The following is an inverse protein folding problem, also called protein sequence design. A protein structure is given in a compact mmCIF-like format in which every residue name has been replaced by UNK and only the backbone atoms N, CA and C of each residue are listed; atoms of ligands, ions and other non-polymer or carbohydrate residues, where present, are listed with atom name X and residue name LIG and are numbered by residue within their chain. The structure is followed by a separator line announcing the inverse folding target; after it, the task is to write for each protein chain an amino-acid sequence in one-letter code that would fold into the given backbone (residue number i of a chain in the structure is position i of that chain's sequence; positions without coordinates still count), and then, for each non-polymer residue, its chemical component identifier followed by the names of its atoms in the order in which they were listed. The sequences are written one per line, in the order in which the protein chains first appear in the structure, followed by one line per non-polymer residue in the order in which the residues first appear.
data_IF_172256354353
#
_entry.id   IF_172256354353
#
_cell.length_a   1.000
_cell.length_b   1.000
_cell.length_c   1.000
_cell.angle_alpha   90.00
_cell.angle_beta   90.00
_cell.angle_gamma   90.00
#
_symmetry.space_group_name_H-M   'P 1'
#
loop_
_entity.id
_entity.type
_entity.pdbx_description
1 polymer ?
#
# COMPACT_ATOMS: atom_id res chain seq x y z
N UNK A 1 20.09 82.12 99.18
CA UNK A 1 19.99 81.96 97.97
C UNK A 1 20.71 80.88 97.56
N UNK A 2 20.56 79.54 97.02
CA UNK A 2 21.70 78.55 97.05
C UNK A 2 21.46 77.36 96.66
N UNK A 3 19.93 77.12 96.57
CA UNK A 3 19.50 75.09 96.69
C UNK A 3 18.98 74.71 95.67
N UNK A 4 18.80 75.73 94.26
CA UNK A 4 18.02 75.71 92.99
C UNK A 4 18.41 74.88 91.75
N UNK A 5 19.80 75.04 91.56
CA UNK A 5 20.76 75.27 90.48
C UNK A 5 21.51 73.61 90.45
N UNK A 6 21.02 72.69 91.12
CA UNK A 6 21.66 71.32 90.59
C UNK A 6 20.88 70.27 90.27
N UNK A 7 19.34 70.84 90.47
CA UNK A 7 18.51 69.60 89.79
C UNK A 7 18.18 69.35 88.35
N UNK A 8 18.42 70.65 87.46
CA UNK A 8 18.46 71.07 86.08
C UNK A 8 19.46 70.11 85.26
N UNK A 9 20.84 70.56 85.88
CA UNK A 9 21.54 69.45 84.95
C UNK A 9 22.02 67.89 85.13
N UNK A 10 21.60 67.23 86.29
CA UNK A 10 20.75 65.77 86.24
C UNK A 10 20.04 65.64 85.20
N UNK A 11 19.00 66.16 85.31
CA UNK A 11 17.80 65.54 83.90
C UNK A 11 18.51 66.13 82.80
N UNK A 12 18.76 66.93 82.47
CA UNK A 12 19.88 67.56 81.39
C UNK A 12 20.67 65.89 80.84
N UNK A 13 21.56 65.63 81.70
CA UNK A 13 22.17 64.83 81.61
C UNK A 13 21.51 63.53 81.16
N UNK A 14 20.33 63.07 81.64
CA UNK A 14 19.82 61.86 82.27
C UNK A 14 18.88 61.67 80.73
N UNK A 15 18.36 62.56 80.11
CA UNK A 15 18.03 62.87 78.87
C UNK A 15 18.45 62.53 77.91
N UNK A 16 20.01 62.98 77.84
CA UNK A 16 20.96 62.87 76.91
C UNK A 16 21.26 61.29 76.44
N UNK A 17 21.44 60.64 77.73
CA UNK A 17 22.21 59.10 78.16
C UNK A 17 20.75 58.51 77.49
N UNK A 18 19.66 58.93 77.62
CA UNK A 18 18.42 58.05 77.00
C UNK A 18 18.39 58.37 75.74
N UNK A 19 18.78 59.56 74.84
CA UNK A 19 18.85 59.89 73.47
C UNK A 19 20.23 59.54 72.64
N UNK A 20 20.93 58.59 73.62
CA UNK A 20 22.09 57.75 72.94
C UNK A 20 22.08 56.15 73.35
N UNK A 21 21.07 56.10 74.64
CA UNK A 21 20.81 54.94 74.09
C UNK A 21 19.90 53.72 73.16
N UNK A 22 20.75 53.43 71.91
CA UNK A 22 19.89 52.85 71.06
C UNK A 22 19.27 51.19 71.27
N UNK A 23 19.40 51.25 72.69
CA UNK A 23 19.38 49.63 73.72
C UNK A 23 17.41 49.61 73.37
N UNK A 24 16.78 50.49 72.90
CA UNK A 24 15.22 50.65 72.97
C UNK A 24 15.03 50.30 71.97
N UNK A 25 15.84 50.67 70.27
CA UNK A 25 15.21 50.16 69.07
C UNK A 25 15.66 48.98 68.15
N UNK A 26 16.83 48.38 68.88
CA UNK A 26 17.62 47.38 68.51
C UNK A 26 16.58 46.06 68.51
N UNK A 27 15.93 45.95 69.43
CA UNK A 27 14.97 44.97 69.43
C UNK A 27 13.93 44.78 68.75
N UNK A 28 12.93 46.08 68.46
CA UNK A 28 12.23 46.05 67.18
C UNK A 28 12.74 45.94 65.47
N UNK A 29 14.07 46.69 65.43
CA UNK A 29 14.31 46.54 64.14
C UNK A 29 14.78 45.24 64.12
N UNK A 30 15.58 44.00 65.30
CA UNK A 30 15.50 42.86 64.69
C UNK A 30 14.36 42.14 65.04
N UNK A 31 13.21 42.28 65.13
CA UNK A 31 12.03 41.35 64.94
C UNK A 31 11.33 41.94 63.33
N UNK A 32 11.83 43.07 63.29
CA UNK A 32 11.50 43.58 61.72
C UNK A 32 11.92 42.98 60.59
N UNK A 33 13.14 42.94 60.94
CA UNK A 33 14.58 42.14 59.98
C UNK A 33 13.91 40.40 59.68
N UNK A 34 13.50 40.28 60.96
CA UNK A 34 13.64 38.75 61.06
C UNK A 34 12.04 38.45 60.02
N UNK A 35 10.78 39.23 60.29
CA UNK A 35 9.63 38.73 60.18
C UNK A 35 9.92 39.15 58.52
N UNK A 36 10.53 40.08 58.17
CA UNK A 36 10.81 40.48 56.60
C UNK A 36 12.12 39.18 55.72
N UNK A 37 12.90 39.02 56.67
CA UNK A 37 13.80 37.66 55.94
C UNK A 37 12.46 36.18 56.20
N UNK A 38 11.80 36.18 56.88
CA UNK A 38 10.70 34.74 56.98
C UNK A 38 9.43 35.57 55.92
N UNK A 39 9.24 36.42 55.69
CA UNK A 39 8.26 37.03 55.03
C UNK A 39 8.84 36.91 53.31
N UNK A 40 9.92 37.17 52.91
CA UNK A 40 11.23 36.99 51.66
C UNK A 40 11.29 35.66 51.85
N UNK A 41 11.47 34.63 52.45
CA UNK A 41 11.46 33.13 52.42
C UNK A 41 10.51 32.26 52.09
N UNK A 42 9.22 33.34 52.86
CA UNK A 42 8.11 32.16 52.27
C UNK A 42 7.70 32.25 51.16
N UNK A 43 7.78 33.86 50.37
CA UNK A 43 7.66 34.24 48.89
C UNK A 43 8.31 33.30 48.01
N UNK A 44 9.74 33.29 48.27
CA UNK A 44 10.48 32.34 47.56
C UNK A 44 9.88 30.78 47.84
N UNK A 45 9.42 30.09 48.68
CA UNK A 45 9.31 28.64 48.63
C UNK A 45 8.34 28.55 47.65
N UNK A 46 7.13 29.34 48.07
CA UNK A 46 5.72 29.26 47.38
C UNK A 46 5.95 29.30 46.25
N UNK A 47 7.23 30.32 45.71
CA UNK A 47 7.16 30.51 44.02
C UNK A 47 7.96 28.76 43.53
N UNK A 48 8.65 28.65 44.24
CA UNK A 48 9.46 27.27 43.57
C UNK A 48 8.73 26.05 44.14
N UNK A 49 7.45 26.22 44.85
CA UNK A 49 6.76 24.87 44.79
C UNK A 49 5.13 25.04 43.34
N UNK A 50 5.12 26.34 43.37
CA UNK A 50 4.31 26.63 42.21
C UNK A 50 5.26 26.34 40.48
N UNK A 51 6.07 26.85 40.74
CA UNK A 51 7.17 26.60 39.62
C UNK A 51 7.48 24.60 39.53
N UNK A 52 7.67 24.23 40.65
CA UNK A 52 7.67 22.57 40.58
C UNK A 52 6.72 22.08 40.24
N UNK A 53 5.44 22.58 39.99
CA UNK A 53 4.29 21.83 40.44
C UNK A 53 3.50 22.47 38.40
N UNK A 54 4.06 23.33 38.21
CA UNK A 54 4.12 23.79 36.84
C UNK A 54 5.05 22.76 35.97
N UNK A 55 6.30 22.75 36.48
CA UNK A 55 6.90 21.36 35.23
C UNK A 55 6.59 19.92 35.61
N UNK A 56 6.00 19.69 36.52
CA UNK A 56 5.38 18.04 36.59
C UNK A 56 4.51 18.27 35.80
N UNK A 57 3.35 19.38 35.74
CA UNK A 57 2.13 19.44 34.81
C UNK A 57 2.60 19.16 33.75
N UNK A 58 3.16 19.89 32.88
CA UNK A 58 4.02 19.79 31.92
C UNK A 58 4.30 18.80 31.69
N UNK A 59 5.45 18.11 32.28
CA UNK A 59 6.25 16.71 32.56
C UNK A 59 5.21 15.96 32.10
N UNK A 60 4.10 15.42 32.86
CA UNK A 60 2.65 14.46 32.69
C UNK A 60 2.12 15.12 31.40
N UNK A 61 1.83 16.49 30.95
CA UNK A 61 0.90 16.24 29.76
C UNK A 61 2.01 16.09 28.47
N UNK A 62 3.58 16.33 28.64
CA UNK A 62 4.12 15.73 27.32
C UNK A 62 4.32 13.87 27.34
N UNK A 63 4.17 13.43 28.61
CA UNK A 63 4.19 12.23 28.72
C UNK A 63 2.27 11.40 28.47
N UNK A 64 1.85 12.32 28.84
CA UNK A 64 0.51 11.77 28.35
C UNK A 64 0.24 11.73 26.70
N UNK A 65 0.70 12.56 25.92
CA UNK A 65 0.46 12.81 24.85
C UNK A 65 1.43 11.43 23.97
N UNK A 66 3.10 11.36 24.92
CA UNK A 66 3.53 10.52 23.85
C UNK A 66 2.86 9.31 24.27
N UNK A 67 2.20 9.04 25.44
CA UNK A 67 1.30 7.80 25.71
C UNK A 67 0.68 7.57 24.52
N UNK A 68 -0.18 8.50 24.00
CA UNK A 68 -1.62 8.60 23.03
C UNK A 68 -1.27 8.27 21.56
N UNK A 69 0.53 8.94 21.77
CA UNK A 69 1.02 8.54 20.21
C UNK A 69 1.47 7.03 20.10
N UNK A 70 2.12 6.60 21.41
CA UNK A 70 2.51 5.06 21.26
C UNK A 70 1.21 4.57 21.18
N UNK A 71 0.07 4.89 21.71
CA UNK A 71 -1.03 4.33 21.64
C UNK A 71 -1.81 3.76 19.91
N UNK A 72 -1.45 5.09 19.22
CA UNK A 72 -1.88 5.23 17.89
C UNK A 72 -0.38 4.55 16.89
N UNK A 73 0.71 4.62 16.94
CA UNK A 73 1.58 3.58 16.80
C UNK A 73 1.54 1.95 16.41
N UNK A 74 0.71 1.57 18.35
CA UNK A 74 0.84 0.06 18.13
C UNK A 74 -0.47 0.04 17.63
N UNK A 75 -1.47 0.52 17.30
CA UNK A 75 -2.47 0.68 16.62
C UNK A 75 -2.62 0.24 15.25
N UNK A 76 -1.16 1.07 14.62
CA UNK A 76 -0.55 0.67 13.55
C UNK A 76 -0.19 0.04 12.99
N UNK A 77 0.80 -0.44 14.12
CA UNK A 77 1.72 -1.89 13.99
C UNK A 77 0.76 -3.26 13.74
N UNK A 78 -0.58 -3.55 14.61
CA UNK A 78 -1.43 -3.88 14.73
C UNK A 78 -2.36 -4.28 13.65
N UNK A 79 -2.37 -3.36 12.82
CA UNK A 79 -3.39 -3.14 11.79
C UNK A 79 -2.37 -3.63 10.75
N UNK A 80 -1.23 -3.43 10.43
CA UNK A 80 -0.14 -3.93 9.45
C UNK A 80 0.11 -5.33 9.32
N UNK A 81 0.31 -5.95 10.96
CA UNK A 81 0.17 -7.18 10.68
C UNK A 81 -1.12 -8.24 10.74
N UNK A 82 -2.27 -7.25 10.68
CA UNK A 82 -3.25 -8.46 10.34
C UNK A 82 -4.47 -7.57 9.62
N UNK A 83 -3.64 -6.91 8.83
CA UNK A 83 -4.25 -6.37 7.98
C UNK A 83 -4.90 -7.39 6.61
N UNK A 84 -4.40 -8.35 5.86
CA UNK A 84 -5.25 -9.42 5.89
C UNK A 84 -6.39 -10.30 6.02
N UNK A 85 -6.33 -9.88 7.87
CA UNK A 85 -7.28 -10.83 8.51
C UNK A 85 -8.74 -9.78 8.64
N UNK A 86 -8.50 -8.87 8.54
CA UNK A 86 -9.77 -7.66 8.02
C UNK A 86 -10.69 -7.72 7.57
N UNK A 87 -12.01 -8.43 7.43
CA UNK A 87 -12.79 -8.42 6.74
C UNK A 87 -14.08 -7.32 6.97
N UNK A 88 -14.84 -7.41 6.28
CA UNK A 88 -16.00 -6.35 5.75
C UNK A 88 -17.34 -7.39 7.40
N UNK A 89 -17.34 -7.98 7.26
CA UNK A 89 -18.02 -8.99 8.99
C UNK A 89 -17.33 -8.31 9.92
N UNK A 90 -15.83 -8.38 10.20
CA UNK A 90 -14.96 -8.28 11.07
C UNK A 90 -14.10 -7.42 10.85
N UNK A 91 -14.34 -5.82 10.65
CA UNK A 91 -13.18 -5.11 10.41
C UNK A 91 -12.70 -4.41 11.43
N UNK A 92 -12.82 -5.39 12.57
CA UNK A 92 -12.16 -4.34 13.68
C UNK A 92 -10.92 -5.88 14.15
N UNK A 93 -10.03 -5.22 14.95
CA UNK A 93 -9.12 -5.85 16.30
C UNK A 93 -9.52 -5.05 17.56
N UNK A 94 -9.45 -6.39 18.11
CA UNK A 94 -9.77 -6.07 19.68
C UNK A 94 -9.19 -6.98 20.51
N UNK A 95 -9.12 -6.72 21.83
CA UNK A 95 -8.13 -7.70 22.68
C UNK A 95 -9.23 -8.55 23.42
N UNK A 96 -9.50 -10.09 23.49
CA UNK A 96 -9.68 -10.30 24.37
C UNK A 96 -8.70 -11.38 25.72
N UNK A 97 -9.12 -11.02 26.49
CA UNK A 97 -8.14 -11.14 27.68
C UNK A 97 -6.39 -10.63 27.32
N UNK A 98 -5.23 -11.79 26.71
CA UNK A 98 -4.59 -11.57 26.33
C UNK A 98 -3.85 -11.89 24.64
N UNK A 99 -5.13 -12.12 23.90
CA UNK A 99 -4.84 -12.46 22.80
C UNK A 99 -5.62 -11.59 22.05
N UNK A 100 -5.51 -10.74 20.55
CA UNK A 100 -5.76 -10.27 19.40
C UNK A 100 -6.87 -11.08 18.92
N UNK A 101 -8.73 -10.84 18.89
CA UNK A 101 -9.72 -11.31 18.13
C UNK A 101 -9.94 -10.12 16.78
N UNK A 102 -10.68 -10.51 16.29
CA UNK A 102 -11.43 -10.23 15.14
C UNK A 102 -12.75 -10.09 15.49
N UNK A 103 -13.20 -8.84 15.54
CA UNK A 103 -14.83 -8.32 15.80
C UNK A 103 -15.70 -7.68 15.05
N UNK A 104 -17.21 -6.83 15.28
CA UNK A 104 -17.75 -6.20 14.54
C UNK A 104 -17.36 -4.65 15.30
N UNK A 105 -17.43 -3.63 14.22
CA UNK A 105 -17.80 -2.02 14.91
C UNK A 105 -19.01 -2.35 16.03
N UNK A 106 -18.94 -1.13 16.78
CA UNK A 106 -20.16 -0.87 17.78
C UNK A 106 -20.98 -0.27 17.14
N UNK A 107 -21.65 -0.11 17.43
CA UNK A 107 -22.61 0.56 17.23
C UNK A 107 -22.84 2.24 16.59
N UNK A 108 -21.58 2.38 17.33
CA UNK A 108 -21.32 4.31 16.62
C UNK A 108 -20.13 4.20 16.03
N UNK A 109 -19.85 2.62 15.11
CA UNK A 109 -19.03 2.72 13.72
C UNK A 109 -17.91 2.68 14.08
N UNK A 110 -17.50 2.36 15.55
CA UNK A 110 -15.67 2.98 15.93
C UNK A 110 -15.40 1.48 16.35
N UNK A 111 -14.98 0.37 16.12
CA UNK A 111 -13.97 -0.87 16.94
C UNK A 111 -14.21 -0.32 18.13
N UNK A 112 -14.15 -1.33 19.24
CA UNK A 112 -13.92 -1.78 20.45
C UNK A 112 -12.94 -1.39 20.69
N UNK A 113 -13.00 -0.14 22.11
CA UNK A 113 -11.51 -0.01 22.81
C UNK A 113 -10.34 -0.83 23.18
N UNK A 114 -9.44 -0.38 22.45
CA UNK A 114 -8.17 -1.35 23.15
C UNK A 114 -7.20 -0.83 24.25
N UNK A 115 -6.52 -1.06 24.92
CA UNK A 115 -6.11 -0.59 26.47
C UNK A 115 -4.36 -0.99 26.25
N UNK A 116 -3.93 -0.26 27.09
CA UNK A 116 -2.05 -0.99 27.35
C UNK A 116 -1.32 0.03 28.10
N UNK A 117 0.01 -0.45 28.13
CA UNK A 117 1.19 0.79 29.19
C UNK A 117 2.05 0.57 28.12
N UNK A 118 2.92 1.58 28.28
CA UNK A 118 4.19 2.37 28.05
C UNK A 118 5.18 3.18 28.94
N UNK A 119 5.80 2.55 29.74
CA UNK A 119 6.63 2.69 30.75
C UNK A 119 5.58 2.47 31.95
N UNK A 120 5.38 4.18 32.33
CA UNK A 120 4.31 4.52 33.76
C UNK A 120 3.27 4.73 33.01
N UNK A 121 2.96 4.73 32.05
CA UNK A 121 1.70 5.78 31.74
C UNK A 121 0.91 5.05 31.09
N UNK A 122 -0.39 5.20 30.38
CA UNK A 122 -1.45 4.10 30.02
C UNK A 122 -1.87 4.60 28.67
N UNK A 123 -2.62 3.97 27.90
CA UNK A 123 -2.63 4.57 26.51
C UNK A 123 -4.47 3.59 26.34
N UNK A 124 -5.35 4.35 25.75
CA UNK A 124 -6.46 3.49 24.81
C UNK A 124 -6.33 3.71 23.77
N UNK A 125 -6.61 3.11 22.74
CA UNK A 125 -7.16 3.85 21.57
C UNK A 125 -8.56 3.21 20.64
N UNK A 126 -8.96 3.63 20.12
CA UNK A 126 -10.45 2.79 18.87
C UNK A 126 -9.87 3.12 17.49
N UNK A 127 -10.30 2.75 16.60
CA UNK A 127 -10.43 2.81 15.37
C UNK A 127 -11.65 2.65 14.47
N UNK A 128 -11.53 3.60 13.01
CA UNK A 128 -13.23 3.10 12.41
C UNK A 128 -12.18 1.97 11.50
N UNK A 129 -13.89 1.43 11.06
CA UNK A 129 -13.23 0.43 10.09
C UNK A 129 -12.92 1.22 8.52
N UNK A 130 -12.06 0.03 7.92
CA UNK A 130 -11.42 0.60 6.38
C UNK A 130 -13.09 0.83 5.74
N UNK A 131 -11.94 2.29 4.98
CA UNK A 131 -13.36 2.65 4.67
C UNK A 131 -13.06 1.56 2.88
N UNK A 132 -14.17 1.98 1.94
CA UNK A 132 -14.34 1.67 0.30
C UNK A 132 -12.90 2.39 -0.07
N UNK A 133 -12.25 3.48 0.13
CA UNK A 133 -11.09 4.58 -0.39
C UNK A 133 -9.82 4.01 0.48
N UNK A 134 -10.10 3.05 1.53
CA UNK A 134 -8.80 2.18 2.07
C UNK A 134 -8.20 3.63 3.07
N UNK A 135 -9.03 4.43 3.41
CA UNK A 135 -8.72 5.18 4.70
C UNK A 135 -9.69 4.70 6.11
N UNK A 136 -8.54 5.41 7.45
CA UNK A 136 -9.37 5.02 8.30
C UNK A 136 -8.59 6.07 9.25
N UNK A 137 -9.26 6.33 10.92
CA UNK A 137 -8.84 6.84 11.75
C UNK A 137 -8.85 6.68 13.10
N UNK A 138 -7.85 6.51 13.68
CA UNK A 138 -7.07 5.74 15.03
C UNK A 138 -7.30 7.29 15.98
N UNK A 139 -8.10 7.09 16.95
CA UNK A 139 -8.21 8.52 17.98
C UNK A 139 -7.72 7.60 19.36
N UNK A 140 -6.90 7.46 19.79
CA UNK A 140 -5.63 7.40 20.76
C UNK A 140 -5.68 8.22 21.91
N UNK A 141 -6.12 7.37 23.13
CA UNK A 141 -5.99 8.72 24.61
C UNK A 141 -4.69 8.31 25.36
N UNK A 142 -3.54 9.15 26.11
CA UNK A 142 -2.63 8.63 26.86
C UNK A 142 -2.97 9.12 27.96
N UNK A 143 -2.62 8.61 29.31
CA UNK A 143 -2.65 8.95 30.56
C UNK A 143 -1.12 9.07 31.24
N UNK A 144 -1.47 9.99 31.94
CA UNK A 144 -0.17 10.19 32.63
C UNK A 144 -0.60 10.72 34.00
N UNK A 145 -0.31 9.77 35.00
CA UNK A 145 -1.22 10.58 36.87
C UNK A 145 -2.66 10.71 36.43
N UNK A 146 -3.08 12.30 36.42
CA UNK A 146 -4.05 12.56 36.91
C UNK A 146 -4.40 13.46 34.89
N UNK A 147 -3.16 13.67 34.18
CA UNK A 147 -2.83 14.01 33.01
C UNK A 147 -3.36 13.07 32.11
N UNK A 148 -4.47 13.37 30.82
CA UNK A 148 -4.63 12.83 30.02
C UNK A 148 -4.47 13.82 28.68
N UNK A 149 -4.04 13.67 27.69
CA UNK A 149 -4.51 13.98 26.23
C UNK A 149 -4.83 12.77 25.22
N UNK A 150 -5.32 13.20 23.83
CA UNK A 150 -6.11 13.04 23.19
C UNK A 150 -5.18 13.07 21.80
N UNK A 151 -4.81 12.02 20.72
CA UNK A 151 -4.34 12.55 19.31
C UNK A 151 -5.92 11.60 18.48
N UNK A 152 -5.89 12.45 17.19
CA UNK A 152 -6.48 11.74 16.42
C UNK A 152 -5.42 11.53 14.88
N UNK A 153 -5.72 10.54 14.50
CA UNK A 153 -4.38 10.27 13.42
C UNK A 153 -5.20 9.10 12.26
N UNK A 154 -5.27 10.17 11.11
CA UNK A 154 -5.46 9.39 10.17
C UNK A 154 -4.11 8.20 9.24
N UNK A 155 -4.58 7.36 9.06
CA UNK A 155 -4.17 6.00 8.21
C UNK A 155 -5.02 5.78 7.03
N UNK A 156 -3.87 5.73 5.41
CA UNK A 156 -4.17 5.29 4.80
C UNK A 156 -3.69 4.18 4.24
N UNK A 157 -4.22 3.12 3.60
CA UNK A 157 -3.39 1.73 3.09
C UNK A 157 -2.89 2.51 1.80
N UNK A 158 -1.41 1.26 1.48
CA UNK A 158 -0.46 1.65 0.49
C UNK A 158 -0.26 0.19 0.64
N UNK A 159 0.02 -0.38 -0.46
CA UNK A 159 0.30 -1.92 -0.81
C UNK A 159 1.70 -1.99 -0.70
N UNK A 160 2.71 -2.22 -0.29
CA UNK A 160 4.27 -2.80 -0.03
C UNK A 160 4.81 -3.96 -0.87
N UNK A 161 5.82 -4.09 -1.51
CA UNK A 161 6.04 -5.00 -2.40
C UNK A 161 4.85 -5.66 -3.20
N UNK A 162 4.78 -5.46 -4.47
CA UNK A 162 4.40 -5.65 -5.62
C UNK A 162 5.21 -7.31 -5.72
N UNK A 163 4.63 -8.38 -5.84
CA UNK A 163 5.05 -9.25 -6.54
C UNK A 163 6.50 -9.51 -8.15
N UNK A 164 5.45 -8.00 -8.64
CA UNK A 164 6.23 -7.26 -10.13
C UNK A 164 7.21 -6.63 -10.08
N UNK A 165 7.50 -6.13 -8.73
CA UNK A 165 8.16 -4.98 -8.25
C UNK A 165 9.93 -5.27 -8.45
N UNK A 166 10.12 -6.30 -8.52
CA UNK A 166 11.61 -7.18 -8.69
C UNK A 166 12.24 -7.80 -9.56
N UNK A 167 11.11 -8.02 -10.54
CA UNK A 167 11.04 -8.64 -12.03
C UNK A 167 10.27 -8.71 -12.56
N UNK A 168 10.08 -8.54 -14.12
CA UNK A 168 10.07 -8.46 -15.32
C UNK A 168 9.47 -9.49 -15.75
N UNK A 169 10.15 -10.50 -15.67
CA UNK A 169 9.48 -11.61 -15.86
C UNK A 169 9.70 -12.88 -14.68
N UNK A 170 8.25 -13.73 -14.18
CA UNK A 170 8.55 -14.09 -13.12
C UNK A 170 7.68 -15.93 -13.74
N UNK A 171 8.63 -16.86 -13.36
CA UNK A 171 7.55 -18.22 -13.31
C UNK A 171 7.42 -18.96 -12.04
N UNK A 172 6.17 -19.15 -11.65
CA UNK A 172 6.88 -19.89 -10.05
C UNK A 172 7.14 -20.81 -10.14
N UNK A 173 6.97 -22.43 -11.24
CA UNK A 173 7.21 -23.32 -11.22
C UNK A 173 8.88 -23.45 -11.79
N UNK A 174 9.51 -23.05 -13.05
CA UNK A 174 10.31 -23.01 -14.09
C UNK A 174 10.31 -22.50 -14.69
N UNK A 175 11.29 -21.86 -15.65
CA UNK A 175 11.43 -21.13 -16.69
C UNK A 175 12.14 -21.65 -17.54
N UNK A 176 12.18 -21.88 -18.66
CA UNK A 176 13.23 -21.71 -20.07
C UNK A 176 13.04 -20.49 -20.67
N UNK A 177 14.28 -20.41 -21.00
CA UNK A 177 14.78 -19.35 -21.89
C UNK A 177 15.66 -20.01 -23.04
N UNK A 178 15.33 -19.91 -24.09
CA UNK A 178 15.91 -20.66 -25.40
C UNK A 178 15.95 -19.61 -26.50
N UNK A 179 16.67 -20.56 -27.62
CA UNK A 179 16.45 -20.08 -29.55
C UNK A 179 17.08 -18.53 -29.45
N UNK A 180 18.00 -18.00 -28.65
CA UNK A 180 18.44 -16.61 -28.67
C UNK A 180 17.36 -15.45 -28.00
N UNK A 181 16.88 -16.28 -27.08
CA UNK A 181 16.13 -15.17 -26.49
C UNK A 181 16.89 -14.21 -25.80
N UNK A 182 16.50 -12.89 -25.58
CA UNK A 182 17.50 -11.70 -24.72
C UNK A 182 16.25 -11.15 -23.77
N UNK A 183 16.20 -11.01 -22.63
CA UNK A 183 15.58 -10.59 -21.79
C UNK A 183 16.45 -9.90 -21.06
N UNK A 184 15.98 -8.43 -21.04
CA UNK A 184 16.69 -7.24 -20.44
C UNK A 184 15.97 -6.73 -19.38
N UNK A 185 15.42 -7.81 -18.53
CA UNK A 185 14.87 -7.39 -17.21
C UNK A 185 15.23 -8.88 -15.89
N UNK A 186 15.15 -8.04 -14.66
CA UNK A 186 15.32 -9.23 -13.77
C UNK A 186 14.22 -10.27 -14.08
N UNK A 187 14.65 -11.63 -14.25
CA UNK A 187 14.10 -12.53 -14.10
C UNK A 187 13.86 -13.54 -12.77
N UNK A 188 12.94 -14.04 -12.62
CA UNK A 188 12.80 -15.35 -11.18
C UNK A 188 12.10 -16.16 -11.33
N UNK A 189 12.27 -17.05 -10.61
CA UNK A 189 11.38 -18.54 -10.06
C UNK A 189 11.25 -19.04 -8.99
N UNK A 190 10.66 -20.05 -8.39
CA UNK A 190 10.38 -20.90 -7.60
C UNK A 190 11.18 -22.07 -7.82
N UNK A 191 11.51 -22.57 -8.90
CA UNK A 191 12.32 -24.16 -9.01
C UNK A 191 13.18 -23.35 -9.70
N UNK A 192 14.04 -24.51 -11.56
CA UNK A 192 14.59 -23.68 -11.75
C UNK A 192 14.25 -22.88 -12.83
N UNK A 193 15.71 -22.10 -13.10
CA UNK A 193 15.59 -21.34 -14.52
C UNK A 193 16.49 -22.41 -15.42
N UNK A 194 16.35 -22.59 -16.81
CA UNK A 194 17.15 -23.08 -18.10
C UNK A 194 17.24 -21.94 -19.01
N UNK A 195 18.61 -21.57 -19.04
CA UNK A 195 19.00 -20.70 -20.31
C UNK A 195 19.34 -21.48 -20.84
N UNK A 196 19.18 -21.19 -22.60
CA UNK A 196 19.67 -22.48 -23.63
C UNK A 196 19.70 -21.66 -24.72
N UNK A 197 20.68 -22.49 -25.37
CA UNK A 197 20.13 -21.88 -27.06
C UNK A 197 21.02 -20.49 -27.60
N UNK A 198 22.06 -19.85 -26.95
CA UNK A 198 22.10 -18.47 -27.29
C UNK A 198 21.56 -17.32 -26.37
N UNK A 199 20.57 -17.77 -25.51
CA UNK A 199 19.87 -16.73 -24.78
C UNK A 199 20.36 -16.13 -23.91
N UNK A 200 20.57 -15.13 -23.82
CA UNK A 200 20.90 -13.82 -22.82
C UNK A 200 19.79 -13.23 -21.56
N UNK A 201 20.24 -12.79 -20.17
CA UNK A 201 19.21 -12.48 -19.35
C UNK A 201 20.57 -11.08 -18.92
N UNK A 202 20.19 -10.07 -19.38
CA UNK A 202 20.63 -8.89 -18.94
C UNK A 202 19.73 -7.90 -17.83
N UNK A 203 19.38 -9.03 -16.34
CA UNK A 203 19.13 -8.91 -15.47
C UNK A 203 19.46 -9.57 -14.47
N UNK A 204 18.98 -9.11 -13.19
CA UNK A 204 19.21 -10.33 -11.33
C UNK A 204 18.10 -11.25 -12.47
N UNK A 205 18.56 -12.60 -11.54
CA UNK A 205 18.24 -14.22 -11.74
C UNK A 205 17.90 -14.35 -10.34
N UNK A 206 16.34 -14.29 -10.22
CA UNK A 206 16.30 -15.40 -9.06
C UNK A 206 15.75 -16.92 -8.77
N UNK A 207 16.32 -17.92 -8.05
CA UNK A 207 15.80 -19.10 -8.50
C UNK A 207 15.09 -19.28 -7.26
N UNK A 208 14.65 -20.75 -7.21
CA UNK A 208 14.37 -21.27 -5.87
C UNK A 208 15.15 -21.70 -4.67
N UNK A 209 14.98 -22.19 -3.68
CA UNK A 209 15.60 -22.10 -2.74
C UNK A 209 15.69 -23.89 -2.97
N UNK A 210 16.82 -24.35 -2.73
CA UNK A 210 17.74 -25.32 -2.83
C UNK A 210 17.97 -25.72 -4.87
N UNK A 211 17.90 -24.75 -5.33
CA UNK A 211 17.42 -24.78 -6.92
C UNK A 211 18.67 -23.94 -7.33
N UNK A 212 18.78 -23.81 -8.93
CA UNK A 212 19.99 -23.29 -9.40
C UNK A 212 19.33 -23.08 -10.83
N UNK A 213 20.18 -21.84 -11.51
CA UNK A 213 20.46 -21.61 -12.88
C UNK A 213 21.23 -22.43 -13.37
N UNK A 214 20.40 -22.90 -14.65
CA UNK A 214 21.52 -23.94 -16.02
C UNK A 214 21.53 -22.85 -17.48
N UNK A 215 22.58 -22.64 -17.43
CA UNK A 215 23.75 -22.20 -18.64
C UNK A 215 24.05 -23.21 -19.51
N UNK A 216 23.20 -23.11 -20.64
CA UNK A 216 23.65 -24.27 -21.57
C UNK A 216 23.72 -23.59 -22.97
N UNK A 217 24.89 -23.78 -23.84
CA UNK A 217 25.45 -23.86 -25.10
C UNK A 217 25.44 -22.28 -24.84
N UNK A 218 26.35 -21.23 -25.26
CA UNK A 218 26.99 -20.02 -25.26
C UNK A 218 25.60 -18.90 -24.67
N UNK A 219 24.51 -19.83 -23.98
CA UNK A 219 23.78 -18.88 -23.32
C UNK A 219 24.26 -17.70 -22.02
N UNK A 220 24.33 -17.18 -21.59
CA UNK A 220 24.91 -15.91 -20.57
C UNK A 220 24.03 -14.96 -19.96
N UNK A 221 24.23 -14.61 -18.49
CA UNK A 221 23.87 -13.46 -17.78
C UNK A 221 24.83 -11.80 -17.92
N UNK A 222 24.29 -11.12 -18.38
CA UNK A 222 25.21 -10.03 -18.86
C UNK A 222 25.69 -9.71 -17.83
N UNK A 223 26.90 -8.93 -17.82
CA UNK A 223 27.86 -8.02 -16.79
C UNK A 223 27.16 -7.35 -15.94
N UNK A 224 27.11 -7.32 -14.49
CA UNK A 224 26.88 -6.28 -13.28
C UNK A 224 25.51 -6.97 -12.59
N UNK A 225 25.25 -7.86 -12.87
CA UNK A 225 23.93 -8.90 -12.74
C UNK A 225 24.15 -9.44 -11.52
N UNK A 226 23.71 -9.97 -10.10
CA UNK A 226 23.62 -11.36 -9.17
C UNK A 226 22.36 -12.47 -9.83
N UNK A 227 22.84 -13.34 -9.13
CA UNK A 227 22.29 -14.56 -9.06
C UNK A 227 21.82 -14.52 -7.65
N UNK A 228 20.09 -14.38 -7.26
CA UNK A 228 19.67 -14.90 -5.94
C UNK A 228 19.34 -16.18 -5.48
N UNK A 229 18.97 -16.43 -4.36
CA UNK A 229 17.99 -18.21 -4.21
C UNK A 229 16.86 -17.01 -3.06
N UNK A 230 15.86 -17.48 -3.68
CA UNK A 230 14.56 -17.17 -2.95
C UNK A 230 13.47 -17.51 -3.44
N UNK A 231 12.23 -17.41 -3.23
CA UNK A 231 10.89 -17.60 -3.36
C UNK A 231 9.83 -16.26 -3.36
N UNK A 232 9.00 -16.41 -4.67
CA UNK A 232 8.28 -15.14 -4.55
C UNK A 232 6.60 -16.15 -4.92
N UNK A 233 5.52 -15.36 -3.84
CA UNK A 233 4.14 -15.65 -4.03
C UNK A 233 3.81 -14.60 -5.22
N UNK A 234 2.89 -15.37 -6.16
CA UNK A 234 1.93 -14.38 -7.08
C UNK A 234 0.83 -14.84 -6.57
N UNK A 235 0.00 -13.71 -5.89
CA UNK A 235 -1.51 -13.99 -5.94
C UNK A 235 -2.37 -14.63 -6.91
N UNK A 236 -3.11 -15.07 -6.37
CA UNK A 236 -4.56 -15.55 -7.75
C UNK A 236 -5.24 -14.24 -8.15
N UNK A 237 -5.46 -14.43 -9.61
CA UNK A 237 -6.34 -13.41 -10.14
C UNK A 237 -7.79 -13.59 -9.37
N UNK A 238 -7.96 -14.14 -8.79
CA UNK A 238 -9.48 -13.71 -7.93
C UNK A 238 -9.34 -12.96 -6.52
N UNK A 239 -7.78 -12.65 -6.07
CA UNK A 239 -7.44 -12.07 -4.97
C UNK A 239 -7.89 -10.26 -5.43
N UNK A 240 -7.59 -9.65 -6.92
CA UNK A 240 -7.93 -8.65 -6.76
C UNK A 240 -8.74 -8.11 -8.26
N UNK A 241 -9.50 -9.57 -8.69
CA UNK A 241 -10.51 -9.05 -9.65
C UNK A 241 -11.84 -8.40 -9.23
N UNK A 242 -11.89 -7.73 -10.22
CA UNK A 242 -13.55 -6.88 -9.00
C UNK A 242 -14.70 -8.20 -9.16
N UNK A 243 -15.53 -7.90 -7.87
CA UNK A 243 -15.77 -9.10 -7.00
C UNK A 243 -17.47 -9.16 -8.38
N UNK A 244 -17.87 -8.27 -8.80
CA UNK A 244 -18.72 -8.32 -9.78
C UNK A 244 -18.37 -7.98 -11.53
N UNK A 245 -17.24 -8.80 -11.53
CA UNK A 245 -16.61 -8.38 -12.85
C UNK A 245 -18.05 -9.67 -14.19
N UNK A 246 -17.99 -10.80 -13.32
CA UNK A 246 -19.34 -11.36 -14.04
C UNK A 246 -20.39 -10.80 -14.62
N UNK A 247 -21.20 -9.75 -14.18
CA UNK A 247 -22.21 -9.16 -14.57
C UNK A 247 -22.24 -7.48 -14.89
N UNK A 248 -20.87 -6.99 -14.01
CA UNK A 248 -20.27 -5.49 -14.99
C UNK A 248 -18.78 -5.53 -14.88
N UNK A 249 -19.08 -5.57 -16.63
CA UNK A 249 -18.09 -6.07 -17.53
C UNK A 249 -18.46 -5.10 -18.87
N UNK A 250 -17.19 -4.67 -19.84
CA UNK A 250 -17.35 -3.96 -20.92
C UNK A 250 -17.47 -4.69 -22.28
N UNK A 251 -17.88 -5.74 -22.08
CA UNK A 251 -18.48 -7.21 -23.15
C UNK A 251 -19.02 -6.89 -23.83
N UNK A 252 -20.62 -5.99 -23.65
CA UNK A 252 -21.14 -4.93 -23.85
C UNK A 252 -20.84 -4.13 -25.00
N UNK A 253 -19.74 -3.81 -25.11
CA UNK A 253 -18.62 -3.24 -26.61
C UNK A 253 -18.36 -3.82 -27.50
N UNK A 254 -18.39 -5.00 -27.05
CA UNK A 254 -18.10 -6.14 -28.22
C UNK A 254 -19.35 -6.64 -28.56
N UNK A 255 -20.54 -6.20 -28.46
CA UNK A 255 -21.77 -7.33 -28.99
C UNK A 255 -22.20 -6.71 -30.40
N UNK A 256 -22.34 -7.02 -31.51
CA UNK A 256 -23.07 -6.45 -32.50
C UNK A 256 -24.11 -5.62 -32.62
N UNK A 257 -24.16 -4.16 -32.42
CA UNK A 257 -25.62 -3.89 -32.32
C UNK A 257 -26.92 -3.77 -33.00
N UNK A 258 -27.64 -4.78 -32.75
CA UNK A 258 -28.79 -4.81 -33.54
C UNK A 258 -29.93 -4.72 -32.76
N UNK A 259 -31.24 -3.92 -33.89
CA UNK A 259 -32.24 -3.08 -33.56
C UNK A 259 -33.31 -3.92 -33.10
N UNK A 260 -34.39 -3.83 -32.39
CA UNK A 260 -34.83 -2.39 -32.12
C UNK A 260 -34.10 -2.71 -30.61
N UNK A 261 -33.08 -3.36 -29.97
CA UNK A 261 -32.65 -3.48 -28.62
C UNK A 261 -31.27 -3.29 -28.70
N UNK A 262 -30.82 -1.77 -28.92
CA UNK A 262 -28.71 -1.85 -29.18
C UNK A 262 -28.86 -1.14 -27.57
N UNK A 263 -28.07 -2.10 -26.94
CA UNK A 263 -27.42 -1.67 -25.40
C UNK A 263 -26.51 -0.07 -25.68
N UNK A 264 -26.38 0.62 -24.28
CA UNK A 264 -25.78 1.76 -24.59
C UNK A 264 -24.33 1.46 -24.68
N UNK A 265 -23.13 2.00 -25.41
CA UNK A 265 -22.08 1.82 -25.76
C UNK A 265 -22.19 0.49 -26.80
N UNK A 266 -23.03 -0.28 -27.68
CA UNK A 266 -22.62 -1.19 -28.17
C UNK A 266 -22.05 -0.90 -29.36
N UNK A 267 -20.68 -1.63 -29.61
CA UNK A 267 -19.78 -1.33 -31.24
C UNK A 267 -18.93 0.11 -30.62
N UNK A 268 -18.79 0.57 -29.57
CA UNK A 268 -17.56 1.68 -28.75
C UNK A 268 -16.58 1.40 -29.44
N UNK A 269 -15.90 0.01 -29.21
CA UNK A 269 -14.57 -0.49 -29.77
C UNK A 269 -14.82 -1.09 -31.13
N UNK A 270 -13.91 -0.60 -31.83
CA UNK A 270 -14.09 -0.76 -33.51
C UNK A 270 -12.95 -2.05 -34.00
N UNK A 271 -14.19 -2.84 -35.09
CA UNK A 271 -13.50 -3.94 -35.26
C UNK A 271 -13.20 -4.03 -36.95
N UNK A 272 -12.54 -4.15 -37.48
CA UNK A 272 -11.97 -3.64 -39.02
C UNK A 272 -12.20 -4.96 -39.68
N UNK A 273 -12.80 -6.76 -39.02
CA UNK A 273 -12.94 -7.59 -40.17
C UNK A 273 -14.60 -7.42 -40.72
N UNK A 274 -15.31 -6.66 -39.97
CA UNK A 274 -16.67 -6.81 -40.47
C UNK A 274 -17.79 -7.40 -39.31
N UNK A 275 -18.15 -6.66 -38.45
CA UNK A 275 -19.46 -6.42 -37.01
C UNK A 275 -20.20 -7.68 -37.86
N UNK A 276 -20.89 -7.53 -38.99
CA UNK A 276 -22.41 -8.08 -39.31
C UNK A 276 -21.91 -9.58 -40.04
N UNK A 277 -21.17 -9.23 -40.39
CA UNK A 277 -20.22 -11.26 -41.30
C UNK A 277 -19.81 -12.06 -40.36
N UNK A 278 -18.55 -11.62 -39.63
CA UNK A 278 -18.15 -11.80 -38.65
C UNK A 278 -17.52 -11.66 -37.50
N UNK A 279 -18.80 -11.40 -36.34
CA UNK A 279 -18.09 -10.89 -35.12
C UNK A 279 -17.44 -11.42 -34.60
N UNK A 280 -16.26 -10.37 -33.77
CA UNK A 280 -15.20 -10.68 -32.90
C UNK A 280 -15.47 -11.55 -32.00
N UNK A 281 -16.89 -11.31 -30.95
CA UNK A 281 -17.23 -11.51 -29.70
C UNK A 281 -18.28 -12.92 -30.09
N UNK A 282 -18.50 -13.88 -29.23
CA UNK A 282 -19.38 -14.81 -29.16
C UNK A 282 -19.77 -14.35 -27.28
N UNK A 283 -20.95 -14.29 -27.52
CA UNK A 283 -21.20 -14.29 -26.08
C UNK A 283 -21.83 -15.67 -24.95
N UNK A 284 -22.00 -16.10 -25.97
CA UNK A 284 -22.47 -17.90 -25.36
C UNK A 284 -21.12 -18.51 -24.49
N UNK A 285 -20.21 -18.07 -25.64
CA UNK A 285 -18.73 -18.89 -25.16
C UNK A 285 -17.96 -18.14 -24.68
N UNK A 286 -18.35 -16.51 -24.67
CA UNK A 286 -17.36 -15.64 -24.00
C UNK A 286 -16.50 -15.27 -24.60
N UNK A 287 -16.06 -15.85 -25.90
CA UNK A 287 -14.85 -16.28 -26.51
C UNK A 287 -14.78 -14.97 -27.13
N UNK A 288 -13.42 -13.89 -27.60
CA UNK A 288 -13.03 -13.14 -28.51
C UNK A 288 -12.26 -13.85 -29.52
N UNK A 289 -13.06 -13.85 -31.02
CA UNK A 289 -12.22 -14.90 -31.88
C UNK A 289 -11.68 -13.52 -33.35
N UNK A 290 -11.02 -13.06 -33.44
CA UNK A 290 -10.48 -12.23 -34.71
C UNK A 290 -9.27 -13.03 -35.95
N UNK A 291 -10.67 -12.69 -37.40
CA UNK A 291 -10.22 -12.91 -38.64
C UNK A 291 -8.32 -12.35 -38.92
N UNK A 292 -8.13 -13.79 -39.32
CA UNK A 292 -6.57 -12.49 -40.32
C UNK A 292 -6.84 -11.52 -40.90
N UNK A 293 -5.63 -10.62 -40.84
CA UNK A 293 -5.58 -9.38 -41.37
C UNK A 293 -6.72 -8.59 -40.76
N UNK A 294 -6.83 -8.64 -39.15
CA UNK A 294 -8.09 -7.74 -38.82
C UNK A 294 -7.59 -7.44 -37.44
N UNK A 295 -8.20 -5.77 -36.99
CA UNK A 295 -7.82 -5.52 -36.08
C UNK A 295 -9.21 -4.99 -35.32
N UNK A 296 -8.99 -5.41 -33.77
CA UNK A 296 -9.80 -4.97 -32.78
C UNK A 296 -8.93 -3.96 -31.98
N UNK A 297 -10.07 -2.64 -31.54
CA UNK A 297 -9.55 -1.69 -30.60
C UNK A 297 -10.11 -1.86 -29.70
N UNK A 298 -9.99 -1.78 -28.57
CA UNK A 298 -10.43 -1.40 -27.06
C UNK A 298 -10.26 0.03 -26.64
N UNK A 299 -11.75 0.42 -26.26
CA UNK A 299 -11.72 1.71 -25.85
C UNK A 299 -11.37 2.23 -24.43
N UNK A 300 -11.32 0.85 -23.61
CA UNK A 300 -11.08 1.04 -22.31
C UNK A 300 -12.37 -0.26 -21.58
N UNK A 301 -11.84 -0.62 -20.47
CA UNK A 301 -13.06 -1.17 -19.51
C UNK A 301 -12.16 -2.33 -19.19
N UNK A 302 -13.11 -2.85 -18.00
CA UNK A 302 -12.79 -4.59 -17.76
C UNK A 302 -13.68 -4.88 -18.65
N UNK A 303 -12.85 -6.40 -19.30
CA UNK A 303 -13.53 -7.60 -20.12
C UNK A 303 -13.60 -8.76 -19.26
N UNK A 304 -14.45 -9.29 -19.32
CA UNK A 304 -14.14 -10.69 -18.48
C UNK A 304 -14.73 -11.89 -19.81
N UNK A 305 -13.52 -12.54 -19.96
CA UNK A 305 -13.84 -13.57 -21.34
C UNK A 305 -13.28 -14.97 -20.94
N UNK A 306 -13.66 -15.77 -21.72
CA UNK A 306 -12.89 -17.40 -21.60
C UNK A 306 -11.86 -17.66 -22.20
N UNK A 307 -11.70 -17.17 -23.70
CA UNK A 307 -10.93 -17.21 -24.68
C UNK A 307 -10.42 -16.23 -25.47
N UNK A 308 -9.62 -15.94 -26.00
CA UNK A 308 -9.34 -14.88 -26.59
C UNK A 308 -8.33 -15.24 -27.99
N UNK A 309 -8.72 -15.07 -29.01
CA UNK A 309 -7.73 -15.75 -30.72
C UNK A 309 -7.58 -14.93 -31.63
N UNK A 310 -6.60 -14.47 -31.82
CA UNK A 310 -6.15 -13.46 -32.50
C UNK A 310 -5.82 -14.04 -33.98
N UNK A 311 -6.33 -14.01 -35.01
CA UNK A 311 -6.01 -14.64 -36.28
C UNK A 311 -4.58 -14.04 -36.79
N UNK A 312 -4.05 -14.74 -37.87
CA UNK A 312 -2.71 -14.35 -38.42
C UNK A 312 -2.49 -13.04 -39.02
N UNK A 313 -1.35 -12.33 -38.93
CA UNK A 313 -1.40 -10.80 -39.29
C UNK A 313 -2.74 -10.22 -38.56
N UNK A 314 -3.18 -10.35 -37.00
CA UNK A 314 -4.30 -9.35 -36.37
C UNK A 314 -3.79 -8.72 -35.42
N UNK A 315 -4.91 -7.44 -34.80
CA UNK A 315 -4.15 -6.25 -34.45
C UNK A 315 -4.77 -6.32 -33.01
N UNK A 316 -4.15 -6.27 -31.87
CA UNK A 316 -5.01 -6.35 -30.99
C UNK A 316 -4.35 -4.07 -30.07
N UNK A 317 -5.06 -3.72 -30.23
CA UNK A 317 -4.95 -1.79 -29.66
C UNK A 317 -5.45 -1.54 -28.67
N UNK A 318 -4.92 -1.23 -27.90
CA UNK A 318 -5.69 0.05 -26.61
C UNK A 318 -5.47 1.29 -27.43
N UNK A 319 -6.56 1.54 -27.48
CA UNK A 319 -7.18 3.29 -27.83
C UNK A 319 -5.92 4.23 -26.63
N UNK A 320 -6.09 5.17 -27.53
CA UNK A 320 -5.37 6.29 -26.24
C UNK A 320 -6.16 6.77 -25.43
N UNK A 321 -5.50 7.21 -24.37
CA UNK A 321 -6.09 7.40 -22.83
C UNK A 321 -6.97 6.29 -22.01
N UNK A 322 -6.80 4.78 -22.97
CA UNK A 322 -7.84 3.77 -22.15
C UNK A 322 -6.83 3.36 -21.34
N UNK A 323 -7.67 2.50 -20.64
CA UNK A 323 -7.47 1.62 -19.49
C UNK A 323 -7.97 0.31 -19.48
N UNK A 324 -7.60 -1.02 -20.13
CA UNK A 324 -7.73 -1.88 -21.09
C UNK A 324 -7.85 -2.99 -20.02
N UNK A 325 -8.40 -3.89 -19.11
CA UNK A 325 -7.75 -5.13 -17.93
C UNK A 325 -8.69 -6.36 -19.05
N UNK A 326 -8.38 -7.28 -19.54
CA UNK A 326 -8.88 -8.16 -19.90
C UNK A 326 -8.60 -9.34 -18.92
N UNK A 327 -9.92 -9.86 -18.45
CA UNK A 327 -9.62 -11.21 -17.31
C UNK A 327 -9.98 -12.41 -17.92
N UNK A 328 -9.25 -13.28 -17.68
CA UNK A 328 -10.15 -14.62 -18.13
C UNK A 328 -10.66 -15.49 -16.84
N UNK A 329 -11.92 -16.07 -17.48
CA UNK A 329 -12.42 -16.70 -16.15
C UNK A 329 -11.57 -18.06 -16.43
N UNK A 330 -12.33 -18.97 -15.34
CA UNK A 330 -11.27 -20.28 -15.14
C UNK A 330 -11.72 -21.11 -16.30
N UNK A 331 -10.93 -22.22 -16.82
CA UNK A 331 -11.51 -22.82 -17.82
C UNK A 331 -13.03 -24.02 -17.67
N UNK A 332 -13.49 -24.06 -16.20
CA UNK A 332 -14.51 -25.13 -15.79
C UNK A 332 -15.07 -24.25 -15.90
N UNK A 333 -15.21 -22.61 -15.70
CA UNK A 333 -16.87 -22.12 -16.06
C UNK A 333 -16.74 -21.69 -17.46
N UNK A 334 -15.68 -21.92 -18.54
CA UNK A 334 -15.73 -21.53 -19.84
C UNK A 334 -16.11 -22.74 -20.47
N UNK A 335 -16.15 -23.92 -19.79
CA UNK A 335 -16.50 -25.80 -20.59
C UNK A 335 -14.91 -25.88 -21.27
N UNK A 336 -14.13 -25.09 -20.99
CA UNK A 336 -13.11 -25.48 -21.66
C UNK A 336 -12.18 -26.83 -21.09
N UNK A 337 -11.64 -27.79 -21.68
CA UNK A 337 -11.50 -29.30 -21.69
C UNK A 337 -10.18 -29.51 -22.09
N UNK A 338 -9.46 -30.67 -21.46
CA UNK A 338 -7.94 -30.63 -21.58
C UNK A 338 -6.63 -29.66 -22.35
N UNK A 339 -6.21 -29.09 -21.39
CA UNK A 339 -4.91 -28.01 -21.95
C UNK A 339 -6.18 -26.96 -22.73
N UNK A 340 -6.47 -26.33 -21.94
CA UNK A 340 -6.99 -24.98 -22.42
C UNK A 340 -6.38 -24.01 -22.77
N UNK A 341 -6.02 -23.64 -24.09
CA UNK A 341 -5.33 -22.07 -24.28
C UNK A 341 -6.31 -21.07 -24.51
N UNK A 342 -6.17 -20.39 -23.58
CA UNK A 342 -6.84 -19.40 -23.16
C UNK A 342 -6.47 -17.64 -23.90
N UNK A 343 -5.67 -18.09 -24.02
CA UNK A 343 -5.10 -16.69 -25.25
C UNK A 343 -4.03 -17.75 -26.43
N UNK A 344 -4.32 -17.29 -27.37
CA UNK A 344 -3.46 -17.89 -28.82
C UNK A 344 -3.59 -16.34 -29.79
N UNK A 345 -2.68 -15.93 -29.60
CA UNK A 345 -1.90 -14.76 -30.66
C UNK A 345 -1.47 -15.50 -31.74
N UNK A 346 -2.15 -15.68 -33.48
CA UNK A 346 -1.88 -16.13 -34.70
C UNK A 346 -0.50 -15.41 -35.35
N UNK A 347 0.69 -16.17 -35.97
CA UNK A 347 1.60 -15.65 -36.28
C UNK A 347 1.13 -14.45 -37.08
N UNK A 348 2.33 -13.26 -36.78
CA UNK A 348 2.47 -12.01 -37.25
C UNK A 348 1.56 -10.96 -36.64
N UNK A 349 0.51 -11.52 -35.67
CA UNK A 349 0.09 -10.46 -35.01
C UNK A 349 0.63 -9.71 -33.76
N UNK A 350 0.35 -8.82 -33.16
CA UNK A 350 0.86 -7.66 -32.29
C UNK A 350 0.01 -7.12 -31.65
N UNK A 351 0.01 -7.11 -30.21
CA UNK A 351 -0.55 -6.07 -29.35
C UNK A 351 -0.01 -4.62 -28.72
N UNK A 352 -0.64 -3.91 -29.19
CA UNK A 352 -0.29 -2.09 -29.00
C UNK A 352 -1.29 -1.60 -28.63
N UNK A 353 -0.68 -0.54 -27.48
CA UNK A 353 -1.14 0.73 -26.97
C UNK A 353 -0.75 1.71 -27.45
N UNK A 354 -1.93 2.58 -28.04
CA UNK A 354 -1.75 3.61 -28.42
C UNK A 354 -0.92 5.03 -27.92
N UNK A 355 -1.35 4.78 -26.40
CA UNK A 355 -0.34 5.88 -25.62
C UNK A 355 0.66 5.86 -24.79
N UNK A 356 1.28 4.27 -25.46
CA UNK A 356 2.77 4.19 -24.66
C UNK A 356 3.66 5.07 -25.40
N UNK A 357 4.46 5.72 -24.78
CA UNK A 357 5.63 6.32 -24.83
C UNK A 357 6.85 6.89 -23.58
N UNK A 358 7.38 5.79 -23.90
CA UNK A 358 8.28 5.92 -22.51
C UNK A 358 9.29 7.19 -22.71
N UNK A 359 9.65 8.07 -23.99
CA UNK A 359 10.03 9.59 -23.67
C UNK A 359 9.14 10.60 -23.24
N UNK A 360 7.72 10.34 -23.07
CA UNK A 360 6.73 11.06 -22.42
C UNK A 360 6.27 10.58 -21.23
N UNK A 361 7.64 9.63 -20.48
CA UNK A 361 6.84 8.76 -19.09
C UNK A 361 5.30 8.23 -18.88
N UNK A 362 4.96 7.68 -20.61
CA UNK A 362 3.59 7.18 -20.50
C UNK A 362 3.68 5.88 -21.08
N UNK A 363 3.34 5.14 -19.88
CA UNK A 363 3.70 3.57 -19.61
C UNK A 363 2.29 3.07 -19.89
N UNK A 364 1.24 3.94 -20.17
CA UNK A 364 -0.33 2.68 -20.01
C UNK A 364 -0.47 1.32 -21.23
N UNK A 365 -0.79 0.46 -20.67
CA UNK A 365 -0.71 -0.90 -21.62
C UNK A 365 -2.03 -1.94 -21.29
N UNK A 366 -2.25 -2.47 -21.92
CA UNK A 366 -3.38 -3.67 -21.46
C UNK A 366 -2.93 -4.24 -20.76
N UNK A 367 -3.47 -4.71 -19.90
CA UNK A 367 -3.51 -5.78 -19.08
C UNK A 367 -4.32 -7.06 -19.14
N UNK A 368 -3.41 -8.44 -19.10
CA UNK A 368 -3.93 -9.41 -19.33
C UNK A 368 -3.94 -10.29 -18.48
N UNK A 369 -5.45 -10.86 -17.63
CA UNK A 369 -4.93 -11.79 -16.32
C UNK A 369 -6.35 -13.14 -16.05
N UNK A 370 -5.25 -13.80 -16.56
CA UNK A 370 -5.84 -15.54 -16.70
C UNK A 370 -5.62 -15.93 -14.86
N UNK A 371 -7.01 -16.05 -14.74
CA UNK A 371 -7.39 -16.87 -13.74
C UNK A 371 -6.70 -18.29 -13.52
N UNK A 372 -6.10 -18.98 -14.87
CA UNK A 372 -6.22 -20.79 -14.90
C UNK A 372 -6.59 -21.70 -14.04
N UNK A 373 -6.31 -22.57 -13.65
CA UNK A 373 -7.00 -23.57 -12.94
C UNK A 373 -5.83 -24.69 -12.05
N UNK A 374 -6.04 -25.37 -11.32
CA UNK A 374 -5.03 -26.30 -10.38
C UNK A 374 -5.79 -27.62 -11.40
N UNK A 375 -6.59 -27.79 -11.48
CA UNK A 375 -6.83 -29.26 -12.54
C UNK A 375 -7.15 -29.19 -13.74
N UNK A 376 -6.94 -27.84 -14.85
CA UNK A 376 -7.11 -28.21 -15.91
C UNK A 376 -5.78 -27.50 -16.43
N UNK A 377 -5.03 -28.05 -16.79
CA UNK A 377 -4.00 -27.07 -17.69
C UNK A 377 -4.00 -25.78 -18.64
N UNK A 378 -3.55 -24.79 -18.00
CA UNK A 378 -4.02 -23.67 -19.12
C UNK A 378 -2.95 -22.83 -19.60
N UNK A 379 -2.84 -22.40 -20.80
CA UNK A 379 -2.04 -22.12 -21.68
C UNK A 379 -2.19 -20.58 -22.42
N UNK A 380 -1.65 -19.82 -22.41
CA UNK A 380 -1.27 -18.45 -23.27
C UNK A 380 -0.02 -18.62 -24.26
N UNK A 381 -0.73 -18.82 -25.26
CA UNK A 381 0.41 -18.83 -26.30
C UNK A 381 0.53 -17.52 -27.63
N UNK A 382 2.01 -17.26 -27.59
CA UNK A 382 2.09 -15.84 -27.99
C UNK A 382 3.08 -15.65 -29.48
N UNK A 383 2.61 -16.01 -30.18
CA UNK A 383 3.52 -16.11 -31.27
C UNK A 383 3.53 -14.93 -32.81
N UNK A 384 3.78 -13.57 -32.30
CA UNK A 384 3.88 -12.51 -33.28
C UNK A 384 5.01 -12.79 -34.59
N UNK A 385 5.06 -11.99 -35.32
CA UNK A 385 6.07 -11.88 -36.21
C UNK A 385 7.26 -11.44 -36.13
N UNK A 386 8.28 -11.64 -36.58
CA UNK A 386 9.41 -10.90 -36.60
C UNK A 386 9.24 -8.83 -36.63
N UNK A 387 10.14 -8.92 -36.06
CA UNK A 387 9.91 -7.08 -35.54
C UNK A 387 8.59 -6.54 -34.91
N UNK A 388 8.01 -7.05 -34.48
CA UNK A 388 7.10 -6.11 -33.87
C UNK A 388 7.47 -6.22 -32.58
N UNK A 389 6.76 -5.25 -32.27
CA UNK A 389 6.55 -4.54 -30.37
C UNK A 389 5.91 -4.84 -30.11
N UNK A 390 5.31 -5.68 -28.80
CA UNK A 390 4.50 -5.92 -28.23
C UNK A 390 4.26 -5.19 -26.91
N UNK A 391 3.44 -4.33 -26.58
CA UNK A 391 3.50 -3.47 -25.14
C UNK A 391 1.92 -4.38 -24.51
N UNK A 392 2.38 -4.72 -23.50
CA UNK A 392 1.57 -5.35 -22.54
C UNK A 392 1.89 -6.23 -21.20
N UNK A 393 1.25 -5.98 -20.06
CA UNK A 393 1.21 -6.95 -18.93
C UNK A 393 0.39 -8.24 -19.37
N UNK A 394 1.11 -9.51 -18.76
CA UNK A 394 0.38 -10.90 -18.68
C UNK A 394 0.45 -11.39 -17.48
N UNK A 395 -0.26 -11.74 -16.69
CA UNK A 395 -0.61 -12.31 -15.26
C UNK A 395 -1.31 -13.41 -15.56
N UNK A 396 -0.65 -14.60 -15.13
CA UNK A 396 -1.14 -16.04 -15.33
C UNK A 396 -0.35 -16.83 -14.39
N UNK A 397 -0.64 -16.91 -12.96
CA UNK A 397 -0.10 -17.37 -12.06
C UNK A 397 -0.22 -19.01 -11.57
N UNK A 398 -1.38 -19.48 -12.77
CA UNK A 398 -1.85 -20.82 -12.74
C UNK A 398 -1.71 -21.58 -14.14
N UNK A 399 -0.99 -20.70 -15.05
CA UNK A 399 -1.09 -20.80 -16.67
C UNK A 399 0.29 -20.84 -17.15
N UNK A 400 0.69 -21.91 -18.06
CA UNK A 400 1.98 -21.70 -19.16
C UNK A 400 1.64 -20.95 -19.44
N UNK A 401 2.77 -19.92 -19.83
CA UNK A 401 3.43 -18.91 -20.78
C UNK A 401 4.25 -19.35 -22.06
N UNK A 402 3.72 -19.15 -23.14
CA UNK A 402 4.62 -19.80 -24.63
C UNK A 402 4.39 -18.57 -25.29
N UNK A 403 5.63 -17.94 -25.37
CA UNK A 403 6.02 -16.95 -26.09
C UNK A 403 7.07 -17.20 -27.00
N UNK A 404 6.48 -17.28 -28.24
CA UNK A 404 7.51 -17.57 -29.52
C UNK A 404 8.16 -16.59 -30.40
N UNK A 405 9.36 -16.78 -31.27
CA UNK A 405 9.08 -15.59 -32.62
C UNK A 405 9.85 -14.43 -32.15
N UNK A 406 10.32 -13.84 -33.23
CA UNK A 406 11.36 -12.65 -33.56
C UNK A 406 10.63 -11.13 -32.61
N UNK A 407 9.80 -11.42 -31.68
CA UNK A 407 9.42 -9.84 -31.08
C UNK A 407 9.99 -9.37 -30.19
N UNK A 408 9.89 -8.15 -30.19
CA UNK A 408 9.69 -7.62 -28.66
C UNK A 408 8.47 -6.82 -28.05
N UNK A 409 8.88 -7.43 -26.38
CA UNK A 409 7.65 -7.44 -25.97
C UNK A 409 8.00 -6.22 -24.46
N UNK A 410 7.19 -5.54 -24.38
CA UNK A 410 7.41 -4.36 -23.13
C UNK A 410 6.36 -4.20 -22.61
N UNK A 411 6.67 -5.15 -21.41
CA UNK A 411 6.25 -5.00 -20.00
C UNK A 411 6.48 -6.04 -18.73
N UNK A 412 5.56 -6.62 -18.62
CA UNK A 412 5.47 -7.90 -17.38
C UNK A 412 4.90 -8.98 -17.62
N UNK A 413 5.85 -10.36 -17.53
CA UNK A 413 5.18 -11.73 -17.94
C UNK A 413 4.80 -12.62 -16.38
N UNK A 414 3.85 -12.80 -16.37
CA UNK A 414 4.23 -13.46 -14.83
C UNK A 414 3.67 -14.97 -14.96
N UNK A 415 3.58 -15.93 -14.87
CA UNK A 415 3.47 -16.85 -15.13
C UNK A 415 3.22 -18.21 -14.05
N UNK A 416 2.23 -19.47 -14.05
CA UNK A 416 2.99 -20.75 -13.15
C UNK A 416 4.34 -21.15 -14.26
N UNK A 417 4.51 -21.10 -15.46
CA UNK A 417 5.75 -21.67 -16.06
C UNK A 417 5.67 -21.12 -17.32
N UNK A 418 6.74 -20.01 -17.40
CA UNK A 418 7.06 -19.55 -18.20
C UNK A 418 8.39 -19.80 -19.62
N UNK A 419 7.72 -20.22 -21.11
CA UNK A 419 8.77 -20.42 -22.01
C UNK A 419 8.82 -19.26 -23.11
N UNK A 420 10.43 -19.19 -22.75
CA UNK A 420 10.51 -17.59 -23.91
C UNK A 420 11.35 -17.65 -24.78
N UNK A 421 11.25 -17.92 -26.65
CA UNK A 421 11.73 -18.93 -27.37
C UNK A 421 11.92 -17.43 -28.50
N UNK A 422 13.32 -17.29 -28.62
CA UNK A 422 13.64 -16.40 -29.90
C UNK A 422 12.91 -14.95 -29.70
N UNK A 423 12.75 -14.62 -28.89
CA UNK A 423 12.12 -13.11 -28.31
C UNK A 423 12.75 -11.87 -27.17
N UNK A 424 12.32 -10.78 -27.47
CA UNK A 424 13.14 -10.08 -26.52
C UNK A 424 11.93 -9.56 -25.29
N UNK A 425 12.86 -9.36 -24.36
CA UNK A 425 11.80 -8.52 -23.13
C UNK A 425 12.56 -7.48 -22.47
N UNK A 426 11.65 -6.16 -22.59
CA UNK A 426 12.36 -5.27 -21.65
C UNK A 426 11.60 -4.38 -21.39
N UNK A 427 11.89 -3.54 -20.34
CA UNK A 427 11.11 -2.24 -19.66
C UNK A 427 11.50 -1.07 -19.86
N UNK A 428 10.99 -0.29 -20.47
CA UNK A 428 11.52 1.07 -20.65
C UNK A 428 12.02 1.84 -19.22
N UNK A 429 12.47 2.51 -18.66
CA UNK A 429 12.92 3.14 -17.65
C UNK A 429 11.73 4.10 -17.10
N UNK A 430 11.19 4.17 -15.60
CA UNK A 430 10.21 4.79 -15.09
C UNK A 430 8.82 3.79 -15.12
N UNK A 431 8.62 2.42 -15.64
CA UNK A 431 7.43 1.88 -15.93
C UNK A 431 7.47 1.47 -14.82
N UNK A 432 6.46 1.62 -14.24
CA UNK A 432 5.97 1.02 -12.84
C UNK A 432 4.90 -0.14 -13.29
N UNK A 433 4.89 -1.17 -12.47
CA UNK A 433 4.05 -2.49 -13.42
C UNK A 433 3.08 -2.26 -11.65
N UNK A 434 1.58 -2.95 -12.80
CA UNK A 434 0.78 -2.75 -11.27
C UNK A 434 1.18 -3.23 -10.51
N UNK A 435 0.09 -2.33 -9.13
CA UNK A 435 1.08 -3.32 -7.79
C UNK A 435 -0.47 -4.52 -7.60
N UNK A 436 0.36 -5.68 -8.55
CA UNK A 436 -0.20 -7.14 -7.73
C UNK A 436 0.54 -7.74 -6.56
N UNK A 437 -0.88 -8.19 -5.75
CA UNK A 437 -0.13 -8.84 -4.49
C UNK A 437 0.82 -8.33 -3.66
N UNK A 438 1.04 -8.30 -2.56
CA UNK A 438 1.80 -7.15 -1.98
C UNK A 438 1.03 -6.99 0.17
N UNK A 439 1.85 -6.66 0.88
CA UNK A 439 1.04 -6.47 2.08
C UNK A 439 0.51 -4.92 2.13
N UNK A 440 -0.69 -5.31 2.51
CA UNK A 440 -1.61 -4.14 2.43
C UNK A 440 -0.86 -4.02 3.43
N UNK A 441 -0.35 -2.25 4.00
CA UNK A 441 0.17 -1.62 4.95
C UNK A 441 -0.29 -0.38 5.02
N UNK A 442 -0.85 -0.23 6.55
CA UNK A 442 -1.14 1.30 6.77
C UNK A 442 0.19 2.34 6.66
N UNK A 443 -0.28 3.50 6.45
CA UNK A 443 0.17 4.53 6.36
C UNK A 443 0.26 5.61 7.18
N UNK A 444 0.74 6.34 7.84
CA UNK A 444 -0.03 7.37 8.71
C UNK A 444 0.09 9.03 8.05
N UNK A 445 -0.97 9.23 7.55
CA UNK A 445 -1.62 10.32 6.91
C UNK A 445 -1.49 11.97 7.64
N UNK A 446 -1.80 11.68 8.75
CA UNK A 446 -2.41 12.85 9.55
C UNK A 446 -2.26 12.82 10.84
N UNK A 447 -2.06 14.09 11.83
CA UNK A 447 -1.78 13.85 12.70
C UNK A 447 -2.39 15.41 13.61
N UNK A 448 -3.41 15.23 14.78
CA UNK A 448 -4.09 16.03 15.35
C UNK A 448 -4.14 15.76 17.25
N UNK A 449 -3.88 16.97 17.51
CA UNK A 449 -4.03 16.80 19.27
C UNK A 449 -5.47 17.57 18.97
N UNK A 450 -6.57 16.73 19.81
CA UNK A 450 -7.86 17.33 20.64
C UNK A 450 -7.40 17.62 21.29
N UNK A 451 -8.25 19.06 21.62
CA UNK A 451 -8.25 20.03 22.84
C UNK A 451 -9.50 19.87 23.57
N UNK A 452 -10.33 19.69 22.77
CA UNK A 452 -11.84 19.55 23.45
C UNK A 452 -11.88 18.57 24.21
N UNK A 453 -13.31 18.65 25.33
CA UNK A 453 -13.58 17.25 25.68
C UNK A 453 -14.06 16.23 25.31
N UNK A 454 -14.00 14.89 25.54
CA UNK A 454 -13.97 13.58 25.06
C UNK A 454 -16.02 13.89 24.46
N UNK A 455 -16.24 13.29 23.27
CA UNK A 455 -17.46 13.56 22.89
C UNK A 455 -17.50 11.86 22.07
N UNK A 456 -19.14 12.07 21.73
CA UNK A 456 -19.12 10.76 20.94
C UNK A 456 -19.43 11.57 19.56
N UNK A 457 -19.01 10.83 18.08
CA UNK A 457 -17.50 9.76 18.02
C UNK A 457 -16.28 9.87 18.90
N UNK A 458 -15.52 9.29 18.86
CA UNK A 458 -14.28 8.91 19.45
C UNK A 458 -13.57 10.14 19.41
N UNK A 459 -13.70 11.44 17.86
CA UNK A 459 -12.92 11.72 17.01
C UNK A 459 -13.28 13.17 17.70
N UNK A 460 -14.56 13.37 18.07
CA UNK A 460 -15.39 14.75 18.39
C UNK A 460 -13.93 15.75 19.05
N UNK A 461 -14.22 16.83 18.37
CA UNK A 461 -13.39 17.91 18.91
C UNK A 461 -11.53 17.92 18.64
N UNK A 462 -11.54 16.59 17.85
CA UNK A 462 -10.42 17.02 17.07
C UNK A 462 -10.85 17.27 15.45
#
# INVERSE_FOLDING_TARGET
MGTAMLAIDRFILLIRDLRRSERGMALPTAIFAMVATLGLGSAAVLSSVNAQQGSHRDSDSKSAIAAADAGANIALLRLNRYASALTTTNPCLWVNGSTLALTKASADGWCPEVKGTVGSSSYAYRTTPLSATGTMTVVATGSDGVVSRRVAVGYKTTTVGSALANEGMIGLDDMLIDQNADVKVSAGTNGNIYVEENADVCGNVRHGIGKKPTWGNNSTQCQGYGVTEGNVTLPPVSSFIPANIATVNSNYRLVTCTAPKVPTGCQEDTYTGGWSTNSPWNPNTRTLTTGNKSTITLSGGDYFICKMTLGNNSHFVMGSGATVRVFFDTPENCGLSSVAKQIDLGNGGDITATDYNAALGKFNMPGFYLMGSPTIATKAEISPNGGSVNEFLLYAPQSEILIKNNATFKGVIAGKKVHFEKAILEQDKGYEPPQIGGATIFERQSFVECTGSTGSPPNANC
#
